data_IF_541401622400
#
_entry.id   IF_541401622400
#
_cell.length_a   1.000
_cell.length_b   1.000
_cell.length_c   1.000
_cell.angle_alpha   90.00
_cell.angle_beta   90.00
_cell.angle_gamma   90.00
#
_symmetry.space_group_name_H-M   'P 1'
#
loop_
_entity.id
_entity.type
_entity.pdbx_description
1 polymer ?
#
# COMPACT_ATOMS: atom_id res chain seq x y z
N UNK A 1 10.20 14.20 15.00
CA UNK A 1 9.37 13.11 13.31
C UNK A 1 9.32 11.69 13.35
N UNK A 2 7.73 11.01 13.42
CA UNK A 2 7.41 9.82 12.94
C UNK A 2 8.26 9.30 12.25
N UNK A 3 9.23 8.49 12.28
CA UNK A 3 9.40 7.37 10.84
C UNK A 3 9.08 5.96 11.00
N UNK A 4 8.27 5.80 10.48
CA UNK A 4 8.42 4.17 9.81
C UNK A 4 8.96 4.15 8.91
N UNK A 5 10.07 3.55 8.66
CA UNK A 5 10.55 3.03 7.44
C UNK A 5 11.10 1.84 7.29
N UNK A 6 10.79 1.23 6.69
CA UNK A 6 11.29 -0.14 6.06
C UNK A 6 11.40 -0.61 4.92
N UNK A 7 12.52 -0.71 4.51
CA UNK A 7 12.92 -1.17 3.29
C UNK A 7 12.97 -2.83 2.98
N UNK A 8 12.25 -4.00 3.71
CA UNK A 8 11.55 -4.79 3.70
C UNK A 8 12.89 -5.77 3.50
N UNK A 9 13.83 -5.61 4.09
CA UNK A 9 14.96 -6.56 4.64
C UNK A 9 14.93 -7.79 5.66
N UNK A 10 14.81 -8.93 4.63
CA UNK A 10 15.04 -9.65 5.82
C UNK A 10 16.14 -11.20 5.11
N UNK A 11 15.59 -11.99 5.95
CA UNK A 11 16.73 -13.10 5.97
C UNK A 11 16.27 -14.35 5.02
N UNK A 12 15.14 -14.23 5.16
CA UNK A 12 13.91 -15.34 4.64
C UNK A 12 12.40 -14.44 4.57
N UNK A 13 11.55 -15.46 3.15
CA UNK A 13 10.34 -14.50 3.63
C UNK A 13 9.40 -14.81 4.83
N UNK A 14 8.72 -13.75 4.72
CA UNK A 14 8.19 -13.55 6.24
C UNK A 14 6.37 -12.68 5.85
N UNK A 15 5.73 -13.37 6.45
CA UNK A 15 3.76 -12.88 6.53
C UNK A 15 4.25 -11.58 7.32
N UNK A 16 3.55 -10.58 6.42
CA UNK A 16 4.04 -8.83 6.79
C UNK A 16 3.60 -9.03 8.68
N UNK A 17 2.08 -9.89 8.97
CA UNK A 17 1.92 -9.37 10.20
C UNK A 17 2.79 -10.24 11.31
N UNK A 18 4.01 -10.84 10.87
CA UNK A 18 5.18 -11.50 11.47
C UNK A 18 6.66 -10.57 11.24
N UNK A 19 6.41 -9.62 10.14
CA UNK A 19 7.45 -9.01 9.73
C UNK A 19 7.78 -7.65 11.09
N UNK A 20 8.86 -6.95 11.38
CA UNK A 20 9.11 -5.80 12.72
C UNK A 20 10.12 -5.38 11.36
N UNK A 21 9.76 -3.52 10.71
CA UNK A 21 10.57 -3.24 10.22
C UNK A 21 11.93 -3.03 10.76
N UNK A 22 13.08 -3.11 9.63
CA UNK A 22 14.86 -3.19 10.53
C UNK A 22 15.02 -1.79 10.36
N UNK A 23 14.32 -0.57 9.87
CA UNK A 23 14.99 0.61 9.72
C UNK A 23 14.37 1.45 11.42
N UNK A 24 13.12 1.36 11.20
CA UNK A 24 12.32 2.58 12.04
C UNK A 24 10.90 1.66 12.10
N UNK A 25 10.33 1.66 12.82
CA UNK A 25 8.57 1.24 13.11
C UNK A 25 8.78 -0.25 14.27
N UNK A 26 7.38 -0.84 14.35
CA UNK A 26 7.24 -1.73 15.32
C UNK A 26 6.28 -2.87 15.08
N UNK A 27 6.23 -2.88 13.60
CA UNK A 27 5.11 -3.88 12.77
C UNK A 27 4.16 -3.00 12.02
N UNK A 28 3.46 -4.40 11.72
CA UNK A 28 2.11 -4.25 10.76
C UNK A 28 0.88 -4.69 11.03
N UNK A 29 -0.16 -4.09 10.40
CA UNK A 29 -1.46 -4.33 11.41
C UNK A 29 -2.84 -4.05 10.12
N UNK A 30 -3.04 -6.04 9.68
CA UNK A 30 -3.83 -6.07 8.35
C UNK A 30 -5.51 -4.88 9.41
N UNK A 31 -5.67 -4.22 8.84
CA UNK A 31 -7.29 -3.98 9.30
C UNK A 31 -8.73 -4.49 7.94
N UNK A 32 -8.23 -4.88 7.03
CA UNK A 32 -9.21 -5.35 5.67
C UNK A 32 -8.50 -6.48 4.74
N UNK A 33 -9.21 -7.33 5.08
CA UNK A 33 -9.18 -9.09 4.37
C UNK A 33 -10.40 -8.96 3.71
N UNK A 34 -10.84 -8.86 2.21
CA UNK A 34 -12.02 -9.29 1.60
C UNK A 34 -11.99 -10.69 1.17
N UNK A 35 -10.38 -11.17 1.24
CA UNK A 35 -10.22 -12.76 0.47
C UNK A 35 -10.77 -13.94 1.66
N UNK A 36 -10.56 -14.78 0.65
CA UNK A 36 -10.88 -16.54 1.43
C UNK A 36 -9.89 -16.56 2.21
N UNK A 37 -9.82 -16.22 3.60
CA UNK A 37 -8.83 -16.77 4.50
C UNK A 37 -7.03 -17.31 4.38
N UNK A 38 -6.66 -16.72 3.24
CA UNK A 38 -5.08 -17.27 3.20
C UNK A 38 -4.24 -16.62 2.60
N UNK A 39 -4.59 -15.85 1.72
CA UNK A 39 -3.67 -14.41 1.23
C UNK A 39 -3.01 -13.56 2.48
N UNK A 40 -1.86 -13.25 2.28
CA UNK A 40 -1.05 -12.62 3.32
C UNK A 40 -0.16 -11.66 2.73
N UNK A 41 -0.11 -10.50 2.85
CA UNK A 41 1.06 -9.75 2.51
C UNK A 41 2.58 -10.01 2.70
N UNK A 42 3.03 -10.70 2.59
CA UNK A 42 4.78 -11.30 2.55
C UNK A 42 5.71 -10.48 1.91
N UNK A 43 6.74 -10.29 3.00
CA UNK A 43 7.64 -9.56 2.46
C UNK A 43 8.91 -10.66 1.87
N UNK A 44 9.15 -10.31 0.39
CA UNK A 44 10.11 -11.57 0.20
C UNK A 44 11.20 -10.78 0.37
N UNK A 45 12.08 -12.11 0.41
CA UNK A 45 13.80 -11.46 0.71
C UNK A 45 14.35 -11.37 -0.20
N UNK A 46 14.51 -12.43 -1.43
CA UNK A 46 15.60 -12.10 -2.52
C UNK A 46 15.44 -10.91 -3.20
N UNK A 47 13.95 -10.11 -2.94
CA UNK A 47 13.71 -8.61 -3.70
C UNK A 47 13.65 -7.60 -2.79
N UNK A 48 13.40 -7.71 -1.74
CA UNK A 48 13.27 -6.50 -0.79
C UNK A 48 11.93 -6.02 -1.04
N UNK A 49 10.70 -6.52 -1.50
CA UNK A 49 9.91 -6.32 -1.85
C UNK A 49 8.46 -6.79 -0.98
N UNK A 50 7.23 -6.16 -0.49
CA UNK A 50 6.24 -6.50 -0.46
C UNK A 50 5.47 -7.01 -1.39
N UNK A 51 4.90 -8.32 -1.43
CA UNK A 51 3.57 -8.94 -2.37
C UNK A 51 2.74 -9.84 -1.60
N UNK A 52 1.56 -10.09 -2.42
CA UNK A 52 0.58 -11.60 -2.16
C UNK A 52 1.00 -12.35 -2.20
N UNK A 53 1.06 -13.32 -1.12
CA UNK A 53 1.69 -14.84 -1.35
C UNK A 53 1.16 -15.24 -2.23
N UNK A 54 -0.55 -15.50 -2.26
CA UNK A 54 -1.01 -15.93 -3.52
C UNK A 54 -1.69 -14.98 -4.04
N UNK A 55 -2.20 -15.06 -5.56
CA UNK A 55 -3.69 -14.00 -6.16
C UNK A 55 -4.78 -14.85 -6.06
N UNK A 56 -5.46 -14.05 -5.88
CA UNK A 56 -7.21 -14.35 -5.87
C UNK A 56 -7.95 -12.77 -6.72
N UNK A 57 -8.92 -13.23 -7.19
CA UNK A 57 -9.67 -12.52 -8.05
C UNK A 57 -10.48 -11.35 -7.14
N UNK A 58 -10.36 -9.99 -7.38
CA UNK A 58 -10.91 -8.95 -6.50
C UNK A 58 -10.72 -9.28 -5.13
N UNK A 59 -9.30 -9.12 -4.50
CA UNK A 59 -8.75 -8.93 -2.78
C UNK A 59 -8.79 -7.93 -3.08
N UNK A 60 -9.13 -7.33 -1.93
CA UNK A 60 -8.14 -5.95 -0.96
C UNK A 60 -7.68 -6.64 0.43
N UNK A 61 -6.52 -6.04 0.18
CA UNK A 61 -5.73 -5.97 1.55
C UNK A 61 -5.32 -4.56 1.77
N UNK A 62 -5.76 -4.20 3.48
CA UNK A 62 -5.05 -3.02 3.55
C UNK A 62 -4.24 -2.92 5.28
N UNK A 63 -2.91 -2.57 5.07
CA UNK A 63 -2.24 -2.65 6.64
C UNK A 63 -2.06 -1.30 6.46
N UNK A 64 -2.25 -1.14 8.40
CA UNK A 64 -1.43 0.08 9.05
C UNK A 64 0.14 0.06 9.38
N UNK A 65 0.82 0.64 9.18
CA UNK A 65 1.97 0.83 10.35
C UNK A 65 2.13 1.10 11.52
N UNK A 66 2.68 0.07 12.27
CA UNK A 66 2.13 0.53 13.65
C UNK A 66 3.64 1.12 14.03
N UNK A 67 3.14 2.64 13.97
CA UNK A 67 3.80 3.65 14.72
C UNK A 67 3.58 4.89 15.03
N UNK A 68 4.14 5.90 16.18
CA UNK A 68 3.29 6.44 16.65
C UNK A 68 3.57 8.30 15.48
N UNK A 69 2.78 8.30 14.85
CA UNK A 69 2.39 9.55 14.33
C UNK A 69 2.55 11.26 15.10
N UNK A 70 3.16 12.09 14.60
CA UNK A 70 3.68 12.92 15.62
C UNK A 70 2.51 14.00 15.56
N UNK A 71 1.51 13.73 14.48
CA UNK A 71 0.61 14.94 14.36
C UNK A 71 -0.78 14.80 13.22
N UNK A 72 -1.25 15.32 12.71
CA UNK A 72 -1.91 15.36 11.51
C UNK A 72 -0.97 15.60 10.37
N UNK A 73 -0.17 16.36 9.89
CA UNK A 73 0.61 16.52 8.90
C UNK A 73 1.45 15.51 9.14
N UNK A 74 2.19 14.59 7.73
CA UNK A 74 2.92 13.56 7.82
C UNK A 74 2.82 13.26 6.38
N UNK A 75 4.44 12.66 5.88
CA UNK A 75 4.41 12.02 4.76
C UNK A 75 3.97 11.00 4.56
N UNK A 76 3.80 10.19 3.33
CA UNK A 76 3.96 8.59 3.16
C UNK A 76 4.33 8.75 1.85
N UNK A 77 5.48 7.92 2.10
CA UNK A 77 6.41 7.48 0.89
C UNK A 77 6.49 6.30 0.45
N UNK A 78 6.76 5.55 -0.36
CA UNK A 78 6.71 3.96 -1.11
C UNK A 78 7.61 4.23 -2.76
N UNK A 79 8.84 2.79 -2.71
CA UNK A 79 8.51 2.18 -3.85
C UNK A 79 7.48 1.30 -4.23
N UNK A 80 7.06 1.27 -6.17
CA UNK A 80 6.08 0.88 -5.92
C UNK A 80 7.29 0.07 -7.73
N UNK A 81 7.44 -0.91 -7.41
CA UNK A 81 7.42 -1.37 -8.75
C UNK A 81 6.13 -2.35 -9.38
N UNK A 82 5.50 -1.62 -10.05
CA UNK A 82 4.35 -1.88 -11.04
C UNK A 82 4.14 -3.23 -11.97
N UNK A 83 3.79 -4.61 -12.07
CA UNK A 83 3.30 -5.40 -12.80
C UNK A 83 2.28 -5.14 -13.81
N UNK A 84 2.99 -5.36 -14.77
CA UNK A 84 2.16 -4.86 -16.46
C UNK A 84 0.92 -4.99 -16.65
N UNK A 85 0.12 -5.31 -15.42
CA UNK A 85 -1.36 -5.47 -16.08
C UNK A 85 -2.28 -4.44 -15.61
N UNK A 86 -3.88 -4.24 -16.29
CA UNK A 86 -4.31 -3.21 -15.99
C UNK A 86 -5.47 -2.97 -14.86
N UNK A 87 -5.54 -4.00 -14.34
CA UNK A 87 -6.29 -4.27 -12.88
C UNK A 87 -5.65 -4.31 -11.85
N UNK A 88 -4.23 -4.08 -11.85
CA UNK A 88 -3.81 -4.32 -10.19
C UNK A 88 -3.56 -2.51 -9.29
N UNK A 89 -4.39 -1.85 -9.20
CA UNK A 89 -4.18 -0.80 -8.40
C UNK A 89 -3.18 -0.62 -7.31
N UNK A 90 -2.01 0.20 -6.93
CA UNK A 90 -1.09 0.42 -5.77
C UNK A 90 -1.76 1.73 -4.66
N UNK A 91 -2.29 1.48 -3.67
CA UNK A 91 -2.90 2.68 -2.82
C UNK A 91 -2.01 2.66 -1.50
N UNK A 92 -1.54 4.28 -1.53
CA UNK A 92 -0.97 4.45 -0.43
C UNK A 92 -1.94 5.61 0.46
N UNK A 93 -2.67 5.19 1.55
CA UNK A 93 -3.41 5.28 2.56
C UNK A 93 -2.96 6.23 3.67
N UNK A 94 -4.15 7.47 3.71
CA UNK A 94 -3.29 8.18 4.86
C UNK A 94 -4.37 8.64 5.17
N UNK A 95 -4.07 9.31 7.00
CA UNK A 95 -5.15 9.47 8.02
C UNK A 95 -6.49 8.42 7.96
N UNK A 96 -5.54 7.23 7.99
CA UNK A 96 -6.81 6.19 8.17
C UNK A 96 -6.98 5.81 9.75
N UNK A 97 -8.17 5.97 10.17
CA UNK A 97 -8.71 5.57 11.74
C UNK A 97 -9.42 4.41 11.49
N UNK A 98 -9.74 3.21 10.64
CA UNK A 98 -9.95 2.11 10.19
C UNK A 98 -10.43 1.93 8.64
N UNK A 99 -10.71 0.65 8.22
CA UNK A 99 -11.08 0.24 7.28
C UNK A 99 -12.27 0.97 6.14
N UNK A 100 -12.53 1.37 6.93
CA UNK A 100 -14.03 2.30 5.91
C UNK A 100 -13.56 3.87 6.12
N UNK A 101 -12.65 4.37 6.47
CA UNK A 101 -12.24 5.85 7.09
C UNK A 101 -10.96 6.32 6.35
N UNK A 102 -10.78 6.94 5.37
CA UNK A 102 -9.34 7.13 5.30
C UNK A 102 -9.36 7.99 4.04
N UNK A 103 -8.10 8.90 3.87
CA UNK A 103 -7.80 8.97 2.34
C UNK A 103 -7.22 8.49 1.30
N UNK A 104 -6.66 7.98 0.49
CA UNK A 104 -6.31 7.33 -0.59
C UNK A 104 -5.36 8.14 -1.68
N UNK A 105 -4.55 8.17 -2.27
CA UNK A 105 -3.90 8.59 -3.63
C UNK A 105 -3.10 6.93 -3.94
N UNK A 106 -3.81 6.80 -5.75
CA UNK A 106 -3.53 5.11 -5.92
C UNK A 106 -2.96 5.60 -7.11
N UNK A 107 -2.05 4.19 -7.93
CA UNK A 107 -1.62 4.26 -9.55
C UNK A 107 -2.26 3.37 -9.91
N UNK A 108 -3.13 3.65 -11.31
CA UNK A 108 -3.67 2.87 -11.87
C UNK A 108 -2.96 2.53 -13.40
N UNK A 109 -3.11 1.49 -14.27
CA UNK A 109 -2.39 1.54 -15.66
C UNK A 109 -3.73 1.68 -16.44
N UNK A 110 -3.67 3.18 -16.39
CA UNK A 110 -5.06 3.32 -17.88
C UNK A 110 -4.40 4.22 -18.51
N UNK A 111 -4.51 4.33 -19.98
CA UNK A 111 -4.81 5.39 -21.03
C UNK A 111 -4.39 6.39 -20.72
N UNK A 112 -5.19 7.29 -20.01
CA UNK A 112 -5.94 8.31 -19.56
C UNK A 112 -5.67 8.65 -17.95
N UNK A 113 -6.72 8.48 -17.33
CA UNK A 113 -6.52 8.51 -15.89
C UNK A 113 -5.95 7.65 -14.78
N UNK A 114 -4.31 7.54 -15.11
CA UNK A 114 -3.75 7.16 -14.24
C UNK A 114 -3.16 7.33 -12.64
N UNK A 115 -3.47 8.35 -12.49
CA UNK A 115 -3.68 8.78 -10.84
C UNK A 115 -4.95 9.18 -10.26
N UNK A 116 -4.95 8.72 -9.21
CA UNK A 116 -6.30 9.37 -8.25
C UNK A 116 -6.20 9.26 -6.83
N UNK A 117 -6.84 10.45 -6.20
CA UNK A 117 -6.98 10.55 -4.96
C UNK A 117 -8.29 10.58 -4.23
N UNK A 118 -8.69 9.76 -3.42
CA UNK A 118 -9.92 9.47 -3.24
C UNK A 118 -10.01 9.87 -1.27
N UNK A 119 -11.34 9.49 -1.00
CA UNK A 119 -11.52 9.28 0.28
C UNK A 119 -12.90 8.49 0.73
N UNK A 120 -12.56 7.84 1.42
CA UNK A 120 -13.29 6.39 1.85
C UNK A 120 -14.24 7.15 3.18
N UNK A 121 -15.56 7.34 3.52
CA UNK A 121 -16.21 7.61 5.11
C UNK A 121 -17.57 6.18 4.77
N UNK A 122 -17.55 5.79 5.62
CA UNK A 122 -18.06 4.41 6.05
C UNK A 122 -18.18 3.92 4.66
N UNK A 123 -19.28 3.32 4.15
CA UNK A 123 -19.48 2.28 2.86
C UNK A 123 -19.10 3.39 1.69
N UNK A 124 -19.03 4.83 1.70
CA UNK A 124 -18.75 5.75 0.53
C UNK A 124 -17.81 6.36 -0.06
N UNK A 125 -17.00 5.92 -1.15
CA UNK A 125 -15.91 6.30 -1.89
C UNK A 125 -16.05 7.91 -2.65
N UNK A 126 -15.18 8.85 -2.83
CA UNK A 126 -15.65 9.93 -3.35
C UNK A 126 -14.51 10.34 -4.07
N UNK A 127 -14.00 10.46 -5.01
CA UNK A 127 -13.00 10.87 -5.92
C UNK A 127 -12.62 12.98 -5.32
N UNK A 128 -11.99 12.74 -4.84
CA UNK A 128 -11.43 14.42 -4.88
C UNK A 128 -10.73 14.76 -5.62
N UNK A 129 -9.96 14.36 -6.57
CA UNK A 129 -9.30 14.73 -7.69
C UNK A 129 -8.47 13.21 -8.48
N UNK A 130 -8.38 13.81 -9.59
CA UNK A 130 -7.84 12.80 -10.87
C UNK A 130 -7.37 13.24 -11.80
N UNK A 131 -5.73 12.68 -12.32
CA UNK A 131 -4.77 13.04 -13.19
C UNK A 131 -4.68 11.99 -14.18
N UNK A 132 -3.95 12.33 -15.52
CA UNK A 132 -3.20 11.66 -16.07
C UNK A 132 -1.86 11.88 -15.90
N UNK A 133 -0.95 10.95 -15.84
CA UNK A 133 0.64 11.29 -15.47
C UNK A 133 1.63 10.35 -16.39
N UNK A 134 0.70 9.63 -17.40
CA UNK A 134 1.99 9.22 -18.61
C UNK A 134 2.79 8.02 -18.06
N UNK A 135 2.36 7.66 -16.57
CA UNK A 135 3.02 6.53 -15.90
C UNK A 135 3.00 5.00 -16.09
N UNK A 136 4.30 4.84 -17.22
CA UNK A 136 3.81 3.58 -18.12
C UNK A 136 4.30 2.45 -17.37
N UNK A 137 3.81 1.52 -17.58
CA UNK A 137 4.66 -0.11 -17.34
C UNK A 137 6.10 -0.16 -16.96
N UNK A 138 7.29 -0.69 -16.41
CA UNK A 138 8.17 -0.64 -16.23
C UNK A 138 8.98 0.57 -15.88
N UNK A 139 8.39 1.53 -15.73
CA UNK A 139 9.52 3.07 -15.76
C UNK A 139 8.80 3.29 -13.77
N UNK A 140 10.64 3.51 -13.49
CA UNK A 140 10.42 3.32 -11.77
C UNK A 140 10.27 5.02 -11.80
N UNK A 141 8.93 5.47 -10.77
CA UNK A 141 8.73 6.28 -10.10
C UNK A 141 9.51 6.19 -8.63
N UNK A 142 10.75 7.12 -8.77
CA UNK A 142 10.63 7.45 -7.83
C UNK A 142 11.09 9.03 -7.63
N UNK A 143 10.16 9.39 -5.99
CA UNK A 143 10.69 10.99 -6.24
C UNK A 143 12.08 11.38 -5.55
#
# INVERSE_FOLDING_TARGET
MAIIDDKFTVGSDVDLDAHTPTDAGTGWTEIENSGSAAIIARVLATEDFLALNSSEVDVRKLYTAQGTYPGAEYDIEADILRDGSTDDPFWLLGRVTDADNYYCAGIYDSTDIDVRLLKKVATTVTEIDSADTDFNSGTWAST
#
